data_IF_984858415440
#
_entry.id   IF_984858415440
#
_cell.length_a   1.000
_cell.length_b   1.000
_cell.length_c   1.000
_cell.angle_alpha   90.00
_cell.angle_beta   90.00
_cell.angle_gamma   90.00
#
_symmetry.space_group_name_H-M   'P 1'
#
loop_
_entity.id
_entity.type
_entity.pdbx_description
1 polymer ?
#
# COMPACT_ATOMS: atom_id res chain seq x y z
N UNK A 1 0.38 -14.49 -6.89
CA UNK A 1 -0.44 -14.16 -5.89
C UNK A 1 -1.86 -14.81 -6.20
N UNK A 2 -2.82 -15.64 -5.47
CA UNK A 2 -3.86 -16.07 -5.64
C UNK A 2 -4.64 -14.87 -6.32
N UNK A 3 -5.80 -15.38 -7.34
CA UNK A 3 -6.70 -13.92 -7.60
C UNK A 3 -7.56 -13.40 -6.51
N UNK A 4 -8.01 -12.27 -6.85
CA UNK A 4 -9.28 -11.96 -5.76
C UNK A 4 -10.27 -12.51 -6.45
N UNK A 5 -11.33 -13.00 -5.23
CA UNK A 5 -12.48 -13.60 -5.43
C UNK A 5 -13.90 -13.00 -5.07
N UNK A 6 -14.49 -12.28 -5.85
CA UNK A 6 -16.13 -11.84 -5.68
C UNK A 6 -17.17 -12.55 -5.80
N UNK A 7 -18.04 -12.36 -5.01
CA UNK A 7 -19.56 -13.30 -5.02
C UNK A 7 -20.27 -12.28 -5.44
N UNK A 8 -21.38 -12.61 -6.00
CA UNK A 8 -22.21 -11.90 -6.29
C UNK A 8 -23.68 -12.52 -6.20
N UNK A 9 -24.78 -12.17 -5.50
CA UNK A 9 -25.97 -12.79 -5.46
C UNK A 9 -27.11 -11.72 -5.90
N UNK A 10 -28.49 -11.71 -6.42
CA UNK A 10 -28.97 -10.93 -7.46
C UNK A 10 -30.81 -11.38 -6.54
N UNK A 11 -31.18 -10.03 -5.93
CA UNK A 11 -32.10 -10.09 -5.27
C UNK A 11 -33.39 -9.74 -5.70
N UNK A 12 -34.36 -9.72 -5.25
CA UNK A 12 -35.94 -8.76 -5.46
C UNK A 12 -37.17 -9.54 -4.44
N UNK A 13 -37.87 -9.04 -5.01
CA UNK A 13 -39.06 -9.02 -3.76
C UNK A 13 -40.45 -8.97 -4.95
N UNK A 14 -41.71 -9.95 -4.17
CA UNK A 14 -42.83 -10.11 -5.46
C UNK A 14 -43.60 -8.56 -6.08
N UNK A 15 -43.71 -7.57 -4.85
CA UNK A 15 -43.88 -6.81 -5.11
C UNK A 15 -43.46 -5.66 -6.08
N UNK A 16 -42.91 -6.07 -6.46
CA UNK A 16 -41.72 -5.18 -7.34
C UNK A 16 -41.30 -5.58 -9.23
N UNK A 17 -40.68 -5.07 -9.23
CA UNK A 17 -40.62 -5.25 -11.33
C UNK A 17 -39.88 -6.67 -11.24
N UNK A 18 -39.73 -8.01 -11.33
CA UNK A 18 -38.59 -8.67 -11.47
C UNK A 18 -37.79 -9.04 -12.46
N UNK A 19 -38.46 -8.84 -14.17
CA UNK A 19 -37.90 -8.91 -15.25
C UNK A 19 -37.02 -7.45 -15.22
N UNK A 20 -36.96 -6.55 -14.76
CA UNK A 20 -36.35 -5.72 -14.38
C UNK A 20 -35.20 -5.47 -14.22
N UNK A 21 -35.29 -5.96 -12.47
CA UNK A 21 -34.39 -6.96 -11.72
C UNK A 21 -33.62 -7.40 -12.06
N UNK A 22 -33.82 -8.64 -12.89
CA UNK A 22 -33.06 -9.90 -13.66
C UNK A 22 -32.35 -8.83 -14.66
N UNK A 23 -33.16 -8.14 -15.36
CA UNK A 23 -32.43 -7.27 -16.47
C UNK A 23 -30.86 -6.70 -16.21
N UNK A 24 -31.42 -6.03 -14.72
CA UNK A 24 -30.18 -5.00 -14.26
C UNK A 24 -29.03 -5.91 -13.90
N UNK A 25 -29.45 -6.83 -13.06
CA UNK A 25 -28.65 -8.08 -12.84
C UNK A 25 -27.48 -8.35 -13.71
N UNK A 26 -28.26 -8.96 -14.81
CA UNK A 26 -27.71 -9.81 -15.70
C UNK A 26 -26.62 -8.97 -16.22
N UNK A 27 -26.90 -7.28 -16.57
CA UNK A 27 -26.22 -6.44 -17.02
C UNK A 27 -24.89 -6.23 -16.54
N UNK A 28 -25.13 -6.01 -15.02
CA UNK A 28 -24.24 -5.99 -14.06
C UNK A 28 -22.82 -6.88 -13.89
N UNK A 29 -23.84 -8.28 -14.12
CA UNK A 29 -22.46 -9.40 -14.11
C UNK A 29 -22.17 -9.84 -15.47
N UNK A 30 -22.34 -9.06 -16.59
CA UNK A 30 -21.20 -8.53 -17.44
C UNK A 30 -20.77 -7.59 -17.10
N UNK A 31 -20.83 -6.64 -16.85
CA UNK A 31 -19.91 -5.65 -16.28
C UNK A 31 -18.55 -5.83 -15.69
N UNK A 32 -19.44 -6.70 -14.62
CA UNK A 32 -18.30 -7.03 -13.29
C UNK A 32 -17.28 -8.11 -14.19
N UNK A 33 -17.51 -8.83 -15.01
CA UNK A 33 -16.61 -9.69 -15.56
C UNK A 33 -16.10 -9.18 -16.67
N UNK A 34 -16.00 -7.79 -17.17
CA UNK A 34 -14.91 -6.74 -18.26
C UNK A 34 -14.56 -6.30 -16.85
N UNK A 35 -14.94 -5.55 -16.14
CA UNK A 35 -13.60 -5.16 -14.66
C UNK A 35 -12.60 -5.83 -13.87
N UNK A 36 -13.65 -7.60 -13.82
CA UNK A 36 -12.85 -8.40 -13.33
C UNK A 36 -11.42 -8.81 -14.12
N UNK A 37 -11.26 -8.60 -16.03
CA UNK A 37 -10.62 -8.63 -16.58
C UNK A 37 -9.42 -7.33 -16.47
N UNK A 38 -9.78 -6.44 -16.19
CA UNK A 38 -8.72 -4.89 -15.59
C UNK A 38 -8.04 -4.87 -14.02
N UNK A 39 -9.50 -5.58 -13.27
CA UNK A 39 -8.86 -4.90 -12.01
C UNK A 39 -8.40 -6.62 -11.13
N UNK A 40 -7.90 -7.24 -11.95
CA UNK A 40 -7.45 -9.01 -11.61
C UNK A 40 -8.76 -9.48 -10.63
N UNK A 41 -9.82 -9.58 -10.58
CA UNK A 41 -10.35 -10.62 -9.65
C UNK A 41 -11.32 -11.23 -10.68
N UNK A 42 -12.03 -12.70 -9.83
CA UNK A 42 -12.76 -13.27 -10.51
C UNK A 42 -13.76 -13.14 -9.78
N UNK A 43 -14.67 -13.61 -10.63
CA UNK A 43 -16.68 -13.36 -10.31
C UNK A 43 -17.09 -14.95 -10.18
N UNK A 44 -17.51 -15.05 -8.60
CA UNK A 44 -18.88 -16.31 -8.70
C UNK A 44 -20.05 -15.67 -8.35
N UNK A 45 -20.99 -15.76 -9.34
CA UNK A 45 -22.12 -15.05 -9.22
C UNK A 45 -23.12 -16.20 -8.98
N UNK A 46 -24.44 -16.14 -8.65
CA UNK A 46 -25.59 -16.73 -8.55
C UNK A 46 -26.02 -16.87 -10.08
N UNK A 47 -26.88 -17.88 -10.66
CA UNK A 47 -27.35 -17.59 -12.35
C UNK A 47 -28.15 -16.39 -12.24
N UNK A 48 -29.36 -16.26 -11.14
CA UNK A 48 -30.39 -15.64 -11.59
C UNK A 48 -30.45 -14.63 -10.37
N UNK A 49 -31.53 -13.92 -10.05
CA UNK A 49 -32.13 -13.22 -9.44
C UNK A 49 -33.14 -14.23 -8.19
N UNK A 50 -32.96 -13.63 -7.38
CA UNK A 50 -34.23 -14.65 -6.25
C UNK A 50 -34.63 -13.72 -5.17
N UNK A 51 -35.66 -14.15 -4.96
CA UNK A 51 -36.14 -13.89 -3.47
C UNK A 51 -36.51 -15.20 -2.42
N UNK A 52 -36.00 -16.14 -2.89
CA UNK A 52 -36.10 -17.63 -1.99
C UNK A 52 -34.70 -17.80 -1.09
N UNK A 53 -34.71 -17.48 0.15
CA UNK A 53 -34.09 -17.43 1.22
C UNK A 53 -33.44 -18.90 0.99
N UNK A 54 -33.95 -20.04 0.75
CA UNK A 54 -33.38 -21.47 0.23
C UNK A 54 -32.23 -21.01 -0.80
N UNK A 55 -32.52 -20.72 -1.50
CA UNK A 55 -31.96 -20.13 -3.10
C UNK A 55 -30.55 -19.50 -2.19
N UNK A 56 -30.90 -18.52 -1.83
CA UNK A 56 -29.41 -17.69 -1.11
C UNK A 56 -28.98 -18.54 -0.53
N UNK A 57 -29.61 -19.18 0.35
CA UNK A 57 -28.64 -20.17 1.69
C UNK A 57 -27.87 -21.49 0.65
N UNK A 58 -28.00 -21.76 -0.45
CA UNK A 58 -27.70 -22.77 -0.97
C UNK A 58 -26.48 -21.93 -1.48
N UNK A 59 -26.38 -21.22 -2.11
CA UNK A 59 -25.83 -20.23 -2.80
C UNK A 59 -24.53 -19.77 -1.93
N UNK A 60 -24.73 -19.43 -0.82
CA UNK A 60 -23.82 -19.01 0.50
C UNK A 60 -23.10 -20.65 0.67
N UNK A 61 -23.87 -21.43 1.13
CA UNK A 61 -23.17 -22.90 1.06
C UNK A 61 -21.86 -23.29 0.06
N UNK A 62 -22.36 -22.35 -1.08
CA UNK A 62 -21.44 -22.77 -2.35
C UNK A 62 -20.20 -21.72 -1.95
N UNK A 63 -20.08 -20.79 -1.82
CA UNK A 63 -19.54 -19.44 -1.78
C UNK A 63 -18.68 -20.37 -0.32
N UNK A 64 -18.88 -20.62 0.92
CA UNK A 64 -18.48 -21.19 2.12
C UNK A 64 -16.55 -21.66 1.44
N UNK A 65 -16.42 -22.42 0.70
CA UNK A 65 -15.56 -22.91 0.30
C UNK A 65 -14.45 -22.62 -0.84
N UNK A 66 -15.28 -21.08 -1.15
CA UNK A 66 -15.00 -20.61 -2.45
C UNK A 66 -13.64 -19.17 -2.15
N UNK A 67 -13.25 -19.61 -0.88
CA UNK A 67 -11.83 -19.16 -0.15
C UNK A 67 -12.37 -17.38 -0.83
N UNK A 68 -13.86 -16.67 -0.37
CA UNK A 68 -14.58 -15.36 -1.00
C UNK A 68 -13.65 -13.94 -0.15
N UNK A 69 -13.47 -12.90 -0.99
CA UNK A 69 -12.92 -11.99 -0.34
C UNK A 69 -13.77 -10.61 -0.19
N UNK A 70 -15.00 -11.00 -1.06
CA UNK A 70 -16.19 -10.11 -0.78
C UNK A 70 -17.50 -10.57 -1.59
N UNK A 71 -18.15 -10.19 -0.82
CA UNK A 71 -19.49 -10.39 -1.00
C UNK A 71 -20.62 -9.52 -1.62
N UNK A 72 -21.09 -9.72 -2.86
CA UNK A 72 -21.83 -8.18 -3.28
C UNK A 72 -23.41 -9.10 -3.17
N UNK A 73 -24.05 -8.09 -2.69
CA UNK A 73 -25.53 -8.23 -2.51
C UNK A 73 -26.15 -6.74 -3.39
N UNK A 74 -26.43 -7.86 -4.57
CA UNK A 74 -27.51 -6.38 -5.42
C UNK A 74 -28.59 -6.28 -5.02
N UNK A 75 -29.79 -5.55 -4.42
CA UNK A 75 -30.97 -5.47 -4.45
C UNK A 75 -31.53 -5.05 -5.97
N UNK A 76 -31.95 -6.02 -6.70
CA UNK A 76 -32.47 -5.49 -8.13
C UNK A 76 -33.85 -4.74 -7.89
N UNK A 77 -34.27 -5.13 -6.95
CA UNK A 77 -35.77 -4.30 -6.43
C UNK A 77 -35.56 -4.18 -4.90
N UNK A 78 -36.64 -4.18 -3.75
CA UNK A 78 -36.68 -4.02 -2.56
C UNK A 78 -36.16 -5.53 -2.61
N UNK A 79 -35.91 -5.92 -1.19
CA UNK A 79 -35.63 -7.70 -0.65
C UNK A 79 -36.37 -7.87 0.69
N UNK A 80 -36.46 -8.76 1.19
CA UNK A 80 -36.77 -9.22 2.31
C UNK A 80 -35.52 -9.54 3.29
N UNK A 81 -35.82 -8.91 4.30
CA UNK A 81 -34.57 -9.18 5.35
C UNK A 81 -34.09 -10.16 5.76
N UNK A 82 -34.48 -11.55 5.59
CA UNK A 82 -34.16 -12.77 6.09
C UNK A 82 -33.01 -13.36 4.72
N UNK A 83 -32.96 -12.80 3.62
CA UNK A 83 -31.94 -13.28 2.99
C UNK A 83 -30.44 -12.49 3.13
N UNK A 84 -30.56 -11.39 3.38
CA UNK A 84 -29.50 -10.53 3.98
C UNK A 84 -28.74 -11.25 5.42
N UNK A 85 -29.83 -11.63 5.76
CA UNK A 85 -29.45 -12.48 7.37
C UNK A 85 -29.03 -13.54 7.11
N UNK A 86 -29.19 -14.86 5.99
CA UNK A 86 -28.72 -15.76 5.30
C UNK A 86 -27.43 -15.53 5.16
N UNK A 87 -26.66 -14.64 4.38
CA UNK A 87 -25.27 -13.93 3.57
C UNK A 87 -24.65 -13.70 5.03
N UNK A 88 -25.09 -12.83 5.68
CA UNK A 88 -24.07 -12.61 7.20
C UNK A 88 -23.51 -13.55 7.96
N UNK A 89 -23.78 -14.78 7.48
CA UNK A 89 -23.30 -15.87 7.99
C UNK A 89 -22.06 -16.79 7.29
N UNK A 90 -21.62 -15.61 6.33
CA UNK A 90 -20.71 -16.16 5.74
C UNK A 90 -18.96 -15.76 5.84
N UNK A 91 -19.21 -14.69 7.21
CA UNK A 91 -18.29 -13.88 7.49
C UNK A 91 -17.17 -13.31 6.93
N UNK A 92 -17.91 -12.69 5.42
CA UNK A 92 -16.75 -12.30 4.49
C UNK A 92 -17.36 -10.98 4.67
N UNK A 93 -16.77 -9.50 4.16
CA UNK A 93 -17.16 -8.23 4.29
C UNK A 93 -18.16 -8.29 2.87
N UNK A 94 -19.19 -7.80 3.05
CA UNK A 94 -20.50 -7.65 2.42
C UNK A 94 -20.54 -5.72 1.62
N UNK A 95 -21.26 -6.29 0.36
CA UNK A 95 -21.19 -4.76 -0.64
C UNK A 95 -22.66 -4.86 -0.84
N UNK A 96 -23.31 -3.82 -1.04
CA UNK A 96 -24.41 -3.65 -0.49
C UNK A 96 -24.99 -2.66 -1.88
N UNK A 97 -25.26 -3.21 -2.86
CA UNK A 97 -25.44 -2.65 -3.99
C UNK A 97 -27.24 -2.04 -4.17
N UNK A 98 -27.21 -0.93 -4.70
CA UNK A 98 -28.99 -0.63 -5.38
C UNK A 98 -28.94 0.09 -6.77
N UNK A 99 -29.93 -0.23 -6.94
CA UNK A 99 -30.48 0.17 -8.22
C UNK A 99 -31.51 1.67 -8.67
N UNK A 100 -31.33 2.30 -9.71
CA UNK A 100 -31.92 3.55 -9.78
C UNK A 100 -33.21 3.05 -10.05
N UNK A 101 -34.46 4.01 -9.41
CA UNK A 101 -35.44 3.97 -10.27
C UNK A 101 -35.53 4.22 -11.57
N UNK A 102 -35.90 3.74 -12.42
CA UNK A 102 -35.77 4.15 -13.78
C UNK A 102 -37.13 5.38 -14.21
N UNK A 103 -37.93 5.44 -13.43
CA UNK A 103 -39.07 6.74 -13.19
C UNK A 103 -38.99 7.26 -11.93
N UNK A 104 -39.13 8.44 -11.83
CA UNK A 104 -39.02 8.94 -10.40
C UNK A 104 -40.54 9.98 -10.51
N UNK A 105 -41.19 10.25 -11.39
CA UNK A 105 -42.19 11.02 -11.58
C UNK A 105 -43.37 10.36 -12.40
N UNK A 106 -44.25 10.50 -10.71
CA UNK A 106 -45.70 10.00 -11.62
C UNK A 106 -45.75 7.97 -11.66
N UNK A 107 -46.35 7.71 -11.49
CA UNK A 107 -46.99 6.11 -11.55
C UNK A 107 -46.17 5.45 -10.32
N UNK A 108 -46.41 3.87 -10.18
CA UNK A 108 -45.85 3.50 -8.74
C UNK A 108 -44.27 3.19 -9.17
N UNK A 109 -43.44 3.15 -7.59
CA UNK A 109 -42.20 2.22 -7.91
C UNK A 109 -42.36 1.06 -8.58
N UNK A 110 -40.86 0.93 -9.26
CA UNK A 110 -40.82 -0.43 -9.70
C UNK A 110 -39.96 -1.00 -8.84
N UNK A 111 -38.34 -0.79 -9.06
CA UNK A 111 -37.35 -1.14 -7.62
C UNK A 111 -38.01 -1.24 -6.22
N UNK A 112 -37.89 0.23 -5.96
CA UNK A 112 -37.52 0.35 -4.29
C UNK A 112 -36.21 -0.08 -3.82
N UNK A 113 -35.31 0.04 -4.74
CA UNK A 113 -33.87 -0.82 -4.49
C UNK A 113 -33.05 -0.37 -3.22
N UNK A 114 -32.90 1.17 -3.29
CA UNK A 114 -32.30 2.11 -2.38
C UNK A 114 -32.47 1.93 -1.18
N UNK A 115 -34.35 1.22 -0.83
CA UNK A 115 -34.84 1.26 0.24
C UNK A 115 -34.59 -0.50 1.13
N UNK A 116 -34.18 -1.32 -0.19
CA UNK A 116 -33.63 -2.36 0.19
C UNK A 116 -32.40 -2.63 0.45
N UNK A 117 -31.77 -1.75 -0.62
CA UNK A 117 -30.14 -1.58 0.60
C UNK A 117 -30.25 -1.12 1.58
N UNK A 118 -30.88 0.14 2.07
CA UNK A 118 -31.31 0.58 3.87
C UNK A 118 -31.49 -0.36 4.48
N UNK A 119 -32.30 -1.22 4.32
CA UNK A 119 -32.97 -2.12 5.07
C UNK A 119 -31.47 -3.15 5.57
N UNK A 120 -31.25 -3.78 4.49
CA UNK A 120 -29.88 -4.50 4.81
C UNK A 120 -28.72 -3.64 5.06
N UNK A 121 -28.56 -2.60 5.57
CA UNK A 121 -27.58 -2.13 6.18
C UNK A 121 -28.13 -1.61 7.81
N UNK A 122 -29.26 -1.77 7.95
CA UNK A 122 -29.75 -1.52 8.95
C UNK A 122 -29.68 -2.99 9.62
N UNK A 123 -30.05 -3.81 8.79
CA UNK A 123 -30.18 -5.49 9.54
C UNK A 123 -28.52 -5.31 10.11
N UNK A 124 -27.75 -5.53 9.11
CA UNK A 124 -26.07 -6.08 9.33
C UNK A 124 -25.62 -4.94 10.71
N UNK A 125 -25.77 -3.40 10.65
CA UNK A 125 -25.39 -2.48 11.22
C UNK A 125 -26.22 -2.24 12.57
N UNK A 126 -27.42 -3.12 13.06
CA UNK A 126 -28.06 -2.50 14.20
C UNK A 126 -28.22 -4.13 14.76
N UNK A 127 -29.37 -5.03 14.01
CA UNK A 127 -29.81 -6.27 14.36
C UNK A 127 -28.95 -7.23 14.45
N UNK A 128 -27.99 -7.45 13.72
CA UNK A 128 -26.89 -8.26 13.81
C UNK A 128 -25.24 -8.07 13.89
N UNK A 129 -25.56 -6.92 14.27
CA UNK A 129 -24.12 -6.02 14.96
C UNK A 129 -23.04 -6.78 15.82
N UNK A 130 -23.71 -7.96 16.49
CA UNK A 130 -22.59 -8.69 17.06
C UNK A 130 -21.73 -9.77 16.19
N UNK A 131 -22.47 -9.83 14.77
CA UNK A 131 -21.43 -10.78 14.08
C UNK A 131 -20.40 -9.89 12.88
N UNK A 132 -20.55 -8.56 13.43
CA UNK A 132 -19.16 -7.81 13.07
C UNK A 132 -19.15 -7.67 11.45
N UNK A 133 -20.04 -8.12 10.72
CA UNK A 133 -19.85 -7.88 9.31
C UNK A 133 -19.89 -6.69 8.68
N UNK A 134 -18.62 -6.43 8.09
CA UNK A 134 -18.05 -4.92 7.58
C UNK A 134 -18.99 -4.66 6.22
N UNK A 135 -19.38 -3.85 6.20
CA UNK A 135 -20.15 -3.31 4.95
C UNK A 135 -20.22 -2.48 4.37
N UNK A 136 -20.19 -2.51 2.64
CA UNK A 136 -20.42 -0.83 1.91
C UNK A 136 -21.01 -1.11 1.26
N UNK A 137 -21.40 0.59 1.33
CA UNK A 137 -22.83 0.43 -0.23
C UNK A 137 -22.24 0.54 -1.54
N UNK A 138 -22.90 0.33 -2.07
CA UNK A 138 -22.80 0.65 -3.82
C UNK A 138 -24.03 1.10 -4.29
N UNK A 139 -23.96 1.81 -5.61
CA UNK A 139 -25.64 2.42 -6.32
C UNK A 139 -24.88 2.81 -7.95
N UNK A 140 -26.10 2.33 -8.37
CA UNK A 140 -26.37 2.37 -9.92
C UNK A 140 -25.99 1.50 -10.76
N UNK A 141 -25.35 1.62 -11.55
CA UNK A 141 -25.20 0.46 -12.94
C UNK A 141 -23.71 0.33 -12.92
N UNK A 142 -22.96 -0.85 -13.19
CA UNK A 142 -21.57 -1.11 -12.87
C UNK A 142 -20.64 -0.26 -13.58
N UNK A 143 -20.80 0.44 -14.82
CA UNK A 143 -20.06 1.21 -15.11
C UNK A 143 -20.24 3.09 -15.23
N UNK A 144 -21.52 2.88 -14.49
CA UNK A 144 -21.51 4.57 -13.65
C UNK A 144 -20.55 4.91 -12.82
N UNK A 145 -20.16 6.20 -13.10
CA UNK A 145 -19.17 6.99 -11.84
C UNK A 145 -19.59 6.85 -10.88
N UNK A 146 -20.86 6.93 -9.86
CA UNK A 146 -20.92 6.59 -8.18
C UNK A 146 -20.45 4.86 -8.07
N UNK A 147 -21.26 3.88 -9.27
CA UNK A 147 -20.09 2.94 -8.89
C UNK A 147 -18.54 2.30 -8.67
N UNK A 148 -18.48 3.08 -9.69
CA UNK A 148 -16.78 2.92 -10.06
C UNK A 148 -15.84 3.45 -9.29
N UNK A 149 -16.09 4.94 -8.30
CA UNK A 149 -15.99 5.76 -7.75
C UNK A 149 -15.43 4.70 -6.18
N UNK A 150 -16.53 4.18 -5.72
CA UNK A 150 -16.55 3.78 -4.77
C UNK A 150 -15.72 1.93 -4.82
N UNK A 151 -16.08 1.43 -6.32
CA UNK A 151 -15.90 0.32 -6.05
C UNK A 151 -14.12 -0.36 -6.45
N UNK A 152 -13.70 0.64 -7.48
CA UNK A 152 -12.22 0.63 -7.41
C UNK A 152 -11.18 0.47 -6.39
N UNK A 153 -11.56 1.50 -5.21
CA UNK A 153 -10.78 1.80 -3.71
C UNK A 153 -10.82 0.37 -3.73
N UNK A 154 -12.40 -0.17 -3.19
CA UNK A 154 -12.68 -1.32 -2.81
C UNK A 154 -11.51 -2.56 -2.91
N UNK A 155 -11.30 -2.64 -4.62
CA UNK A 155 -10.33 -3.70 -5.20
C UNK A 155 -9.39 -3.73 -4.92
N UNK A 156 -9.10 -2.26 -4.85
CA UNK A 156 -7.18 -1.82 -4.58
C UNK A 156 -6.87 -2.31 -3.31
N UNK A 157 -8.03 -1.94 -1.92
CA UNK A 157 -7.89 -2.22 -0.58
C UNK A 157 -7.82 -3.81 -0.53
N UNK A 158 -8.45 -4.86 -1.35
CA UNK A 158 -8.61 -6.04 -1.44
C UNK A 158 -7.82 -6.90 -1.35
N UNK A 159 -7.16 -6.16 -2.57
CA UNK A 159 -6.06 -6.98 -3.35
C UNK A 159 -4.65 -6.66 -2.45
N UNK A 160 -4.33 -5.31 -1.27
CA UNK A 160 -3.45 -5.21 -0.60
C UNK A 160 -3.90 -6.10 0.93
N UNK A 161 -4.87 -6.31 1.27
CA UNK A 161 -4.94 -7.00 2.68
C UNK A 161 -5.31 -8.55 2.03
N UNK A 162 -5.37 -9.32 0.87
CA UNK A 162 -5.43 -10.57 0.14
C UNK A 162 -3.64 -10.91 -0.15
N UNK A 163 -3.01 -9.61 -0.29
CA UNK A 163 -1.22 -9.79 -0.48
C UNK A 163 -0.58 -10.23 0.88
N UNK A 164 -0.86 -9.69 1.86
CA UNK A 164 -0.63 -9.14 3.50
C UNK A 164 -0.94 -11.04 4.13
N UNK A 165 -2.03 -11.16 3.83
CA UNK A 165 -2.40 -12.78 4.08
C UNK A 165 -1.53 -13.92 3.68
N UNK A 166 -0.56 -14.04 5.01
CA UNK A 166 -0.17 -15.37 4.86
C UNK A 166 1.36 -15.11 4.33
N UNK A 167 1.77 -13.85 3.84
CA UNK A 167 3.09 -13.01 3.44
C UNK A 167 4.04 -12.85 4.40
N UNK A 168 5.78 -13.54 3.51
CA UNK A 168 7.04 -13.26 4.10
C UNK A 168 7.69 -12.28 3.92
N UNK A 169 8.26 -11.64 4.39
CA UNK A 169 9.38 -10.52 4.56
C UNK A 169 10.20 -11.25 5.41
N UNK A 170 11.40 -10.43 5.11
CA UNK A 170 12.91 -10.49 5.63
C UNK A 170 13.34 -9.25 6.48
N UNK A 171 14.10 -9.28 7.33
CA UNK A 171 15.27 -8.59 7.97
C UNK A 171 16.86 -9.07 7.55
N UNK A 172 17.24 -8.25 7.04
CA UNK A 172 18.61 -9.09 6.72
C UNK A 172 19.39 -7.54 8.03
N UNK A 173 20.55 -8.46 8.51
CA UNK A 173 21.26 -7.77 9.06
C UNK A 173 20.86 -7.05 10.45
N UNK A 174 19.60 -6.94 10.92
CA UNK A 174 19.19 -6.43 12.08
C UNK A 174 18.49 -4.89 11.60
N UNK A 175 18.52 -4.11 12.40
CA UNK A 175 17.82 -2.14 12.45
C UNK A 175 19.21 -2.31 13.10
N UNK A 176 19.78 -1.05 12.91
CA UNK A 176 20.84 -0.36 13.14
C UNK A 176 20.48 -0.08 14.44
N UNK A 177 21.54 0.16 15.53
CA UNK A 177 21.59 0.40 17.22
C UNK A 177 21.08 2.26 17.22
N UNK A 178 19.99 2.08 17.96
CA UNK A 178 19.52 3.10 18.05
C UNK A 178 18.14 3.71 17.65
N UNK A 179 17.92 2.80 16.50
CA UNK A 179 16.92 2.77 15.90
C UNK A 179 15.58 2.15 16.23
N UNK A 180 15.37 2.36 17.21
CA UNK A 180 14.56 1.94 18.18
C UNK A 180 13.37 2.01 17.51
N UNK A 181 12.19 2.58 17.11
CA UNK A 181 11.55 3.35 16.50
C UNK A 181 10.84 2.78 15.54
N UNK A 182 12.02 2.33 14.39
CA UNK A 182 11.24 1.48 13.10
C UNK A 182 11.53 -0.27 14.21
N UNK A 183 11.60 -0.64 14.97
CA UNK A 183 10.82 -1.86 15.55
C UNK A 183 9.90 -2.22 15.39
N UNK A 184 9.65 -4.00 15.35
CA UNK A 184 8.21 -4.21 15.95
C UNK A 184 7.80 -5.35 16.71
N UNK A 185 6.66 -5.97 16.59
CA UNK A 185 6.09 -7.26 17.38
C UNK A 185 5.73 -8.12 16.42
N UNK A 186 6.86 -9.25 16.15
CA UNK A 186 5.90 -10.47 15.15
C UNK A 186 4.45 -10.78 15.39
N UNK A 187 4.16 -11.16 16.77
CA UNK A 187 3.45 -11.50 17.50
C UNK A 187 2.11 -10.40 16.74
N UNK A 188 2.03 -9.04 17.16
CA UNK A 188 1.68 -8.55 16.94
C UNK A 188 1.22 -8.67 15.20
N UNK A 189 1.97 -8.27 14.04
CA UNK A 189 1.94 -8.71 12.76
C UNK A 189 1.50 -9.42 12.28
N UNK A 190 1.64 -11.10 13.27
CA UNK A 190 1.16 -12.35 12.87
C UNK A 190 -0.42 -12.43 13.01
N UNK A 191 -0.78 -11.60 14.06
CA UNK A 191 -1.79 -11.84 14.40
C UNK A 191 -3.08 -10.69 13.85
N UNK A 192 -2.25 -9.64 13.70
CA UNK A 192 -3.02 -8.79 12.75
C UNK A 192 -2.91 -9.16 11.11
N UNK A 193 -2.45 -9.19 10.37
CA UNK A 193 -1.87 -9.36 8.77
C UNK A 193 -1.89 -10.91 8.58
N UNK A 194 -1.31 -11.77 9.46
CA UNK A 194 -0.82 -13.10 8.97
C UNK A 194 0.54 -12.71 8.41
N UNK A 195 1.39 -12.39 8.77
CA UNK A 195 2.69 -12.08 8.03
C UNK A 195 3.42 -12.71 9.39
N UNK A 196 4.85 -12.93 8.43
CA UNK A 196 6.19 -13.50 9.02
C UNK A 196 6.98 -12.94 8.64
N UNK A 197 8.00 -12.85 9.53
CA UNK A 197 9.67 -11.70 9.01
C UNK A 197 10.34 -12.90 9.39
N UNK A 198 11.05 -13.39 8.45
CA UNK A 198 12.74 -14.09 8.57
C UNK A 198 14.10 -13.27 8.97
N UNK A 199 14.47 -13.57 9.48
CA UNK A 199 15.64 -13.39 9.70
C UNK A 199 17.09 -13.80 9.33
N UNK A 200 17.89 -13.05 8.29
CA UNK A 200 18.96 -13.43 7.81
C UNK A 200 20.34 -12.88 8.27
N UNK A 201 21.27 -13.40 8.48
CA UNK A 201 22.60 -12.54 8.80
C UNK A 201 23.45 -12.25 7.69
N UNK A 202 23.30 -10.64 7.61
CA UNK A 202 24.01 -9.41 6.51
C UNK A 202 25.54 -10.15 6.23
N UNK A 203 26.30 -10.69 7.08
CA UNK A 203 27.60 -10.94 6.41
C UNK A 203 27.57 -12.67 5.94
N UNK A 204 27.05 -13.37 6.32
CA UNK A 204 26.40 -14.33 5.60
C UNK A 204 26.37 -14.25 3.75
N UNK A 205 25.36 -13.36 3.71
CA UNK A 205 25.22 -12.74 2.36
C UNK A 205 25.69 -12.19 1.65
N UNK A 206 26.68 -11.54 2.45
CA UNK A 206 28.03 -10.59 1.87
C UNK A 206 29.07 -11.21 1.37
N UNK A 207 29.73 -12.72 2.08
CA UNK A 207 30.58 -13.85 2.19
C UNK A 207 29.90 -14.52 0.48
N UNK A 208 28.78 -14.96 0.57
CA UNK A 208 28.01 -15.45 -1.15
C UNK A 208 27.98 -14.38 -1.95
N UNK A 209 27.82 -13.20 -1.42
CA UNK A 209 28.71 -12.34 -2.81
C UNK A 209 29.49 -12.57 -3.64
N UNK A 210 30.62 -12.28 -2.33
CA UNK A 210 31.72 -12.44 -2.85
C UNK A 210 32.57 -13.52 -2.88
N UNK A 211 32.07 -14.83 -2.73
CA UNK A 211 32.34 -16.13 -3.62
C UNK A 211 31.72 -16.05 -5.20
N UNK A 212 31.02 -15.48 -5.58
CA UNK A 212 30.64 -15.38 -6.79
C UNK A 212 31.31 -15.46 -8.26
N UNK A 213 31.15 -15.87 -9.15
CA UNK A 213 32.11 -15.89 -10.40
C UNK A 213 32.09 -14.69 -10.81
N UNK A 214 33.35 -13.42 -11.45
CA UNK A 214 32.95 -12.75 -12.32
C UNK A 214 31.99 -13.29 -13.58
N UNK A 215 32.59 -14.01 -13.92
CA UNK A 215 31.61 -14.66 -15.18
C UNK A 215 30.01 -14.54 -14.97
N UNK A 216 29.17 -15.06 -13.95
CA UNK A 216 28.30 -14.73 -13.80
C UNK A 216 27.63 -12.95 -13.33
N UNK A 217 28.48 -12.55 -13.18
CA UNK A 217 27.68 -10.98 -12.16
C UNK A 217 28.00 -9.94 -13.15
N UNK A 218 28.95 -10.36 -14.61
CA UNK A 218 29.78 -9.18 -15.21
C UNK A 218 28.78 -8.67 -16.29
N UNK A 219 27.67 -9.48 -16.37
CA UNK A 219 26.74 -8.39 -17.37
C UNK A 219 25.55 -7.61 -16.71
N UNK A 220 25.55 -8.37 -15.32
CA UNK A 220 24.82 -7.58 -14.39
C UNK A 220 25.31 -6.46 -13.64
N UNK A 221 26.50 -6.07 -13.67
CA UNK A 221 27.52 -4.77 -13.86
C UNK A 221 27.36 -4.25 -14.76
N UNK A 222 27.33 -4.41 -15.85
CA UNK A 222 27.33 -3.51 -17.27
C UNK A 222 25.80 -3.38 -16.97
N UNK A 223 25.19 -3.40 -16.95
CA UNK A 223 23.86 -3.22 -16.62
C UNK A 223 23.37 -1.93 -15.85
N UNK A 224 24.11 -2.44 -14.24
CA UNK A 224 23.74 -1.37 -13.62
C UNK A 224 25.02 -0.27 -14.41
N UNK A 225 26.05 -0.19 -14.49
CA UNK A 225 27.27 0.95 -15.00
C UNK A 225 26.39 1.78 -16.36
N UNK A 226 25.33 0.69 -17.17
CA UNK A 226 24.59 1.69 -18.14
C UNK A 226 23.33 1.94 -17.53
N UNK A 227 22.62 1.90 -16.31
CA UNK A 227 21.17 2.70 -16.20
C UNK A 227 21.22 3.85 -15.86
N UNK A 228 22.19 4.20 -14.84
CA UNK A 228 22.14 5.89 -14.83
C UNK A 228 24.10 6.58 -15.15
N UNK A 229 24.15 7.80 -15.03
CA UNK A 229 25.91 8.14 -15.40
C UNK A 229 26.05 8.17 -13.66
N UNK A 230 27.59 7.68 -14.11
CA UNK A 230 28.15 7.40 -12.58
C UNK A 230 29.23 8.50 -12.69
N UNK A 231 29.59 8.48 -11.24
CA UNK A 231 31.30 9.21 -10.88
C UNK A 231 31.67 8.96 -10.09
N UNK A 232 33.18 8.70 -10.36
CA UNK A 232 34.16 7.99 -9.12
C UNK A 232 33.52 6.62 -8.34
N UNK A 233 32.69 5.95 -9.52
CA UNK A 233 32.58 3.88 -9.30
C UNK A 233 33.94 3.72 -10.24
N UNK A 234 34.71 2.89 -9.38
CA UNK A 234 35.47 1.53 -10.36
C UNK A 234 34.88 0.97 -11.27
N UNK A 235 35.16 0.17 -11.80
CA UNK A 235 35.02 -1.51 -12.68
C UNK A 235 34.97 -2.52 -11.06
N UNK A 236 35.73 -2.08 -10.56
CA UNK A 236 35.71 -3.56 -9.30
C UNK A 236 34.65 -3.24 -8.35
N UNK A 237 34.13 -2.08 -7.96
CA UNK A 237 32.97 -1.46 -7.57
C UNK A 237 31.54 -2.11 -7.85
N UNK A 238 31.74 -1.30 -9.15
CA UNK A 238 30.15 -2.21 -10.19
C UNK A 238 30.37 -3.90 -10.18
N UNK A 239 31.05 -4.62 -10.33
CA UNK A 239 31.65 -5.86 -10.45
C UNK A 239 30.81 -6.52 -9.00
N UNK A 240 31.38 -5.51 -7.36
CA UNK A 240 30.74 -5.89 -6.02
C UNK A 240 29.29 -5.73 -5.82
N UNK A 241 28.66 -4.34 -6.77
CA UNK A 241 27.29 -4.40 -6.44
C UNK A 241 26.18 -5.16 -7.34
N UNK A 242 26.98 -5.57 -8.48
CA UNK A 242 26.18 -6.64 -9.33
C UNK A 242 25.80 -7.76 -8.41
N UNK A 243 27.32 -8.33 -7.63
CA UNK A 243 27.49 -9.65 -6.50
C UNK A 243 26.39 -9.15 -5.63
N UNK A 244 25.95 -8.14 -4.96
CA UNK A 244 24.95 -8.38 -3.75
C UNK A 244 23.54 -7.98 -4.33
N UNK A 245 23.59 -7.54 -5.33
CA UNK A 245 22.34 -7.30 -5.83
C UNK A 245 21.78 -8.66 -6.38
N UNK A 246 22.79 -9.61 -6.40
CA UNK A 246 22.16 -10.96 -7.67
C UNK A 246 22.02 -11.98 -6.31
N UNK A 247 22.46 -11.75 -4.89
CA UNK A 247 22.31 -12.57 -4.10
C UNK A 247 21.00 -11.66 -3.25
N UNK A 248 20.89 -10.46 -3.26
CA UNK A 248 19.43 -10.01 -2.44
C UNK A 248 18.45 -10.40 -3.40
N UNK A 249 18.30 -10.39 -5.15
CA UNK A 249 17.79 -10.52 -5.57
C UNK A 249 17.12 -12.31 -5.30
N UNK A 250 18.22 -13.31 -5.82
CA UNK A 250 17.80 -14.57 -5.75
C UNK A 250 17.19 -15.03 -3.92
N UNK A 251 17.86 -14.20 -3.28
CA UNK A 251 17.31 -14.59 -1.57
C UNK A 251 15.57 -13.91 -1.83
N UNK A 252 15.04 -12.93 -2.23
CA UNK A 252 13.82 -12.58 -1.98
C UNK A 252 12.76 -13.34 -3.16
N UNK A 253 13.52 -13.69 -4.36
CA UNK A 253 12.80 -14.61 -5.55
C UNK A 253 12.61 -16.21 -4.58
N UNK A 254 13.84 -16.63 -4.36
CA UNK A 254 13.27 -18.34 -3.37
C UNK A 254 12.85 -18.33 -2.58
N UNK A 255 12.48 -17.08 -1.59
CA UNK A 255 11.80 -17.37 -0.36
C UNK A 255 10.42 -16.46 -0.81
N UNK A 256 10.08 -16.07 -1.80
CA UNK A 256 9.01 -15.35 -2.09
C UNK A 256 8.59 -14.68 -1.03
N UNK A 257 9.64 -13.02 -0.54
CA UNK A 257 9.38 -12.28 0.09
C UNK A 257 8.69 -10.99 -0.77
N UNK A 258 7.54 -10.71 0.24
CA UNK A 258 6.75 -9.54 -0.10
C UNK A 258 7.31 -8.30 0.12
N UNK A 259 8.61 -8.08 0.73
CA UNK A 259 9.68 -7.04 0.75
C UNK A 259 10.51 -7.46 1.73
N UNK A 260 11.60 -6.86 2.19
CA UNK A 260 12.83 -7.05 3.04
C UNK A 260 13.13 -5.87 3.53
N UNK A 261 13.85 -5.98 4.89
CA UNK A 261 13.73 -4.81 5.68
C UNK A 261 15.58 -4.81 5.77
N UNK A 262 16.71 -4.10 4.84
CA UNK A 262 17.96 -4.18 5.16
C UNK A 262 18.93 -3.26 5.71
N UNK A 263 19.72 -4.17 6.72
CA UNK A 263 20.81 -3.12 7.63
C UNK A 263 21.90 -2.65 6.43
N UNK A 264 21.55 -1.67 5.82
CA UNK A 264 21.93 -0.23 4.85
C UNK A 264 23.59 0.00 5.71
N UNK A 265 23.29 0.17 7.15
CA UNK A 265 24.97 0.95 7.59
C UNK A 265 24.52 0.13 9.25
N UNK A 266 25.38 0.23 9.82
CA UNK A 266 26.89 0.34 9.78
C UNK A 266 27.42 -0.64 8.87
N UNK A 267 27.19 -1.78 9.20
CA UNK A 267 27.50 -2.93 8.63
C UNK A 267 28.45 -3.48 7.90
N UNK A 268 27.05 -3.18 7.20
CA UNK A 268 27.21 -3.08 5.61
C UNK A 268 28.54 -2.36 4.87
N UNK A 269 28.25 -1.16 5.02
CA UNK A 269 29.75 -0.64 4.73
C UNK A 269 31.05 -0.82 5.23
N UNK A 270 31.04 -1.02 7.06
CA UNK A 270 32.06 -1.69 7.35
C UNK A 270 32.95 -2.54 6.53
N UNK A 271 31.84 -3.83 6.17
CA UNK A 271 32.37 -5.68 5.58
C UNK A 271 32.07 -5.20 4.88
N UNK A 272 32.15 -4.55 3.47
CA UNK A 272 32.19 -4.32 2.14
C UNK A 272 32.58 -3.34 1.34
N UNK A 273 32.79 -2.17 1.87
CA UNK A 273 33.66 -1.17 1.99
C UNK A 273 32.66 -0.54 0.41
N UNK A 274 31.67 -0.82 0.65
CA UNK A 274 30.34 0.32 -0.53
C UNK A 274 29.14 0.92 0.12
N UNK A 275 28.38 1.37 0.05
CA UNK A 275 27.03 1.99 0.16
C UNK A 275 25.85 1.21 -0.46
N UNK A 276 24.97 0.75 0.94
CA UNK A 276 23.94 -0.23 0.13
C UNK A 276 23.22 0.27 -1.16
N UNK A 277 22.94 2.00 -0.85
CA UNK A 277 21.78 2.48 -1.20
C UNK A 277 21.38 2.14 -2.76
N UNK A 278 22.57 2.28 -3.70
CA UNK A 278 21.97 2.05 -5.19
C UNK A 278 21.59 0.79 -5.52
N UNK A 279 22.42 -0.62 -4.73
CA UNK A 279 21.38 -1.74 -4.85
C UNK A 279 19.89 -2.17 -4.50
N UNK A 280 19.76 -1.29 -3.43
CA UNK A 280 18.31 -1.07 -2.69
C UNK A 280 17.72 -0.38 -3.74
N UNK A 281 18.22 0.94 -3.85
CA UNK A 281 17.64 1.29 -4.78
C UNK A 281 16.81 0.29 -6.17
N UNK A 282 18.03 0.51 -6.78
CA UNK A 282 17.91 -1.12 -8.25
C UNK A 282 17.17 -2.53 -8.21
N UNK A 283 16.90 -2.75 -6.53
CA UNK A 283 15.85 -3.92 -6.43
C UNK A 283 14.45 -3.41 -6.43
N UNK A 284 14.14 -2.05 -5.73
CA UNK A 284 13.05 -1.37 -6.31
C UNK A 284 12.42 -0.95 -7.33
N UNK A 285 13.43 -0.55 -8.38
CA UNK A 285 13.47 -0.29 -9.84
C UNK A 285 13.03 -1.13 -10.22
N UNK A 286 13.66 -2.54 -9.77
CA UNK A 286 13.13 -4.01 -10.52
C UNK A 286 11.77 -4.58 -10.20
N UNK A 287 11.41 -3.53 -8.93
CA UNK A 287 9.79 -3.93 -9.10
C UNK A 287 9.91 -4.67 -7.73
N UNK A 288 11.42 -5.01 -6.92
CA UNK A 288 11.13 -5.55 -5.81
C UNK A 288 10.54 -4.51 -4.55
N UNK A 289 10.40 -4.87 -3.54
CA UNK A 289 10.43 -4.42 -2.39
C UNK A 289 11.59 -4.13 -1.46
N UNK A 290 11.92 -3.19 -0.71
CA UNK A 290 13.73 -3.20 0.14
C UNK A 290 13.41 -1.45 0.71
N UNK A 291 13.24 -2.30 2.07
CA UNK A 291 13.44 -0.75 2.92
C UNK A 291 14.77 -0.46 3.25
N UNK A 292 15.28 0.52 3.61
CA UNK A 292 16.51 0.57 4.12
C UNK A 292 16.47 0.52 5.86
N UNK A 293 17.91 0.15 6.17
CA UNK A 293 18.22 0.44 7.96
C UNK A 293 16.93 -0.61 8.44
N UNK A 294 16.84 -1.78 7.84
CA UNK A 294 16.42 -3.20 8.78
C UNK A 294 14.60 -2.66 8.78
N UNK A 295 14.51 -1.31 8.26
CA UNK A 295 12.86 -0.80 8.50
C UNK A 295 11.60 -2.25 7.54
N UNK A 296 11.40 -2.62 8.18
CA UNK A 296 10.48 -4.07 8.16
C UNK A 296 9.19 -3.36 8.02
N UNK A 297 8.35 -2.27 9.17
CA UNK A 297 7.41 -2.23 9.00
C UNK A 297 7.02 -1.10 7.85
N UNK A 298 8.00 -0.18 7.44
CA UNK A 298 7.89 0.40 6.10
C UNK A 298 8.10 -0.11 4.85
N UNK A 299 8.77 -1.26 4.92
CA UNK A 299 8.94 -2.42 3.68
C UNK A 299 7.19 -2.92 3.69
N UNK A 300 6.36 -3.14 4.60
CA UNK A 300 5.16 -3.62 4.69
C UNK A 300 4.17 -2.45 3.99
N UNK A 301 4.17 -1.34 4.43
CA UNK A 301 3.49 0.05 3.73
C UNK A 301 3.81 0.39 2.55
N UNK A 302 5.64 -0.28 2.27
CA UNK A 302 5.81 0.18 0.75
C UNK A 302 4.63 -0.80 -0.17
N UNK A 303 4.74 -2.22 0.78
CA UNK A 303 4.37 -3.60 -0.56
C UNK A 303 2.60 -2.92 -0.15
N UNK A 304 2.23 -2.64 0.36
CA UNK A 304 0.59 -2.29 0.10
C UNK A 304 0.69 -0.88 -0.69
N UNK A 305 1.03 -0.05 -0.84
CA UNK A 305 1.15 1.03 -1.94
C UNK A 305 1.44 0.49 -3.57
N UNK A 306 2.28 -0.33 -3.29
CA UNK A 306 2.62 -1.07 -4.25
C UNK A 306 1.23 -1.99 -5.06
N UNK A 307 1.00 -2.56 -4.10
CA UNK A 307 -0.03 -3.46 -4.75
C UNK A 307 -1.43 -2.72 -5.05
N UNK A 308 -1.79 -1.50 -4.22
CA UNK A 308 -2.87 -0.63 -4.71
C UNK A 308 -2.19 0.22 -5.70
N UNK A 309 -1.29 0.18 -6.73
CA UNK A 309 -1.18 0.41 -7.90
C UNK A 309 -0.26 1.48 -7.98
N UNK A 310 0.60 2.26 -6.91
CA UNK A 310 1.05 2.99 -6.39
C UNK A 310 2.87 3.12 -7.35
N UNK A 311 3.18 2.12 -8.27
CA UNK A 311 4.13 2.14 -9.18
C UNK A 311 5.52 1.37 -8.23
N UNK A 312 6.14 2.17 -8.06
CA UNK A 312 7.51 1.80 -7.38
C UNK A 312 7.67 2.93 -6.14
N UNK A 313 6.76 2.41 -4.89
CA UNK A 313 7.61 2.92 -3.90
C UNK A 313 9.29 3.66 -3.24
N UNK A 314 8.95 4.15 -3.04
CA UNK A 314 10.40 5.11 -2.28
C UNK A 314 10.06 5.47 -0.76
N UNK A 315 11.31 5.02 -0.08
CA UNK A 315 11.36 5.63 1.28
C UNK A 315 12.28 6.65 1.28
N UNK A 316 11.16 7.57 3.04
CA UNK A 316 12.20 9.30 2.63
C UNK A 316 12.08 9.85 3.80
N UNK A 317 13.13 10.32 4.66
CA UNK A 317 12.73 10.98 5.74
C UNK A 317 12.38 12.55 5.74
N UNK A 318 11.98 13.24 7.20
CA UNK A 318 11.67 14.57 7.26
C UNK A 318 12.56 15.40 7.72
N UNK A 319 13.45 15.60 6.31
CA UNK A 319 14.68 16.50 6.47
C UNK A 319 15.43 18.01 7.12
N UNK A 320 13.58 18.95 6.56
CA UNK A 320 13.81 20.20 6.89
C UNK A 320 12.28 20.65 6.50
N UNK A 321 11.89 21.83 7.44
CA UNK A 321 10.43 22.45 7.33
C UNK A 321 10.64 23.46 7.31
N UNK A 322 10.49 24.45 5.95
CA UNK A 322 10.47 25.58 5.60
C UNK A 322 8.83 26.02 6.00
N UNK A 323 8.64 26.71 6.85
CA UNK A 323 7.02 27.25 6.99
C UNK A 323 6.83 28.52 5.86
N UNK A 324 8.02 28.97 5.68
CA UNK A 324 7.94 30.79 4.85
C UNK A 324 7.20 30.20 3.12
N UNK A 325 7.79 29.03 2.92
CA UNK A 325 7.37 28.64 1.43
C UNK A 325 6.17 27.10 1.93
N UNK A 326 5.88 27.12 3.14
CA UNK A 326 4.59 25.98 3.27
C UNK A 326 5.19 24.62 2.92
N UNK A 327 6.55 24.68 3.24
CA UNK A 327 7.35 23.19 2.23
C UNK A 327 8.54 22.26 3.17
N UNK A 328 8.44 21.12 3.05
CA UNK A 328 8.89 20.47 3.54
C UNK A 328 9.96 19.58 2.51
N UNK A 329 11.65 19.35 3.38
CA UNK A 329 12.60 18.42 2.55
C UNK A 329 12.38 17.00 2.79
N UNK A 330 11.62 16.50 1.58
CA UNK A 330 11.71 14.84 1.44
C UNK A 330 13.38 14.60 1.28
N UNK A 331 14.12 13.83 1.99
CA UNK A 331 15.11 13.57 2.07
C UNK A 331 15.86 12.34 2.58
N UNK A 332 16.99 11.18 1.60
CA UNK A 332 17.14 9.95 2.11
C UNK A 332 18.55 9.48 1.66
N UNK A 333 19.84 8.72 1.95
CA UNK A 333 20.75 8.45 1.84
C UNK A 333 21.11 7.99 0.55
N UNK A 334 20.67 8.43 0.17
CA UNK A 334 20.29 7.88 -1.36
C UNK A 334 20.11 6.68 -2.48
N UNK A 335 18.71 6.34 -1.36
CA UNK A 335 17.75 4.79 -1.51
C UNK A 335 16.98 5.75 -2.58
N UNK A 336 17.20 5.67 -3.68
CA UNK A 336 15.98 6.33 -4.76
C UNK A 336 16.07 5.44 -6.14
N UNK A 337 14.99 5.49 -6.73
CA UNK A 337 14.41 5.46 -8.05
C UNK A 337 14.65 6.06 -9.73
N UNK A 338 15.80 5.59 -10.50
CA UNK A 338 15.42 6.08 -11.52
C UNK A 338 13.96 6.42 -12.04
N UNK A 339 12.71 6.02 -11.83
CA UNK A 339 11.14 6.45 -12.56
C UNK A 339 11.11 7.51 -11.75
N UNK A 340 11.57 7.86 -10.24
CA UNK A 340 11.18 9.34 -9.46
C UNK A 340 12.11 10.62 -10.10
N UNK A 341 12.66 10.25 -10.91
CA UNK A 341 13.71 11.44 -11.38
C UNK A 341 14.05 11.19 -12.81
N UNK A 342 14.24 12.79 -13.17
CA UNK A 342 14.80 12.67 -14.98
C UNK A 342 16.11 12.73 -15.04
N UNK A 343 16.73 13.38 -13.78
CA UNK A 343 18.00 13.59 -13.52
C UNK A 343 18.45 12.25 -12.33
N UNK A 344 19.18 11.34 -12.44
CA UNK A 344 20.29 10.48 -11.53
C UNK A 344 21.09 10.26 -12.06
N UNK A 345 22.42 10.44 -10.89
CA UNK A 345 23.58 10.18 -10.55
C UNK A 345 24.21 8.95 -9.69
N UNK A 346 24.79 8.65 -9.88
CA UNK A 346 25.25 7.46 -9.28
C UNK A 346 26.80 7.74 -8.69
N UNK A 347 26.64 7.79 -7.19
CA UNK A 347 28.11 8.81 -7.07
C UNK A 347 28.55 8.28 -5.62
N UNK A 348 29.80 8.48 -5.35
CA UNK A 348 30.05 8.24 -4.32
C UNK A 348 29.48 9.24 -2.64
N UNK A 349 28.85 8.41 -1.66
CA UNK A 349 27.98 9.37 -0.75
C UNK A 349 29.03 10.47 0.15
N UNK A 350 28.03 11.67 -0.30
CA UNK A 350 28.84 12.81 0.17
C UNK A 350 28.55 13.15 1.99
N UNK A 351 27.47 12.77 2.47
CA UNK A 351 27.39 12.44 3.78
C UNK A 351 28.43 12.20 4.37
N UNK A 352 29.12 11.61 4.46
CA UNK A 352 30.67 10.72 5.00
C UNK A 352 31.67 11.60 4.46
N UNK A 353 31.55 12.58 3.97
CA UNK A 353 32.68 14.00 3.97
C UNK A 353 33.40 13.60 5.39
N UNK A 354 32.20 14.12 6.86
CA UNK A 354 32.52 14.49 7.81
C UNK A 354 32.64 13.51 8.86
N UNK A 355 32.91 12.28 8.61
CA UNK A 355 33.12 11.08 9.17
C UNK A 355 34.70 10.64 9.26
N UNK A 356 35.37 11.69 9.00
CA UNK A 356 37.25 12.07 9.60
C UNK A 356 37.81 11.97 11.36
N UNK A 357 36.38 11.09 11.58
CA UNK A 357 37.00 10.93 13.50
C UNK A 357 37.10 9.49 13.62
N UNK A 358 37.85 8.94 14.36
CA UNK A 358 38.35 7.91 14.56
C UNK A 358 37.53 6.87 14.06
N UNK A 359 37.86 5.90 13.11
CA UNK A 359 37.49 4.56 13.21
C UNK A 359 36.01 4.21 12.30
N UNK A 360 35.50 5.45 11.21
CA UNK A 360 34.59 5.37 10.67
C UNK A 360 34.96 5.58 9.06
N UNK A 361 34.39 4.83 8.35
CA UNK A 361 34.95 4.48 6.82
C UNK A 361 34.37 5.86 6.54
N UNK A 362 35.37 6.45 5.40
CA UNK A 362 35.18 7.51 4.60
C UNK A 362 33.98 7.46 3.06
N UNK A 363 34.08 8.72 2.74
CA UNK A 363 32.94 8.17 1.52
C UNK A 363 32.51 7.40 0.56
N UNK A 364 32.33 6.01 1.19
CA UNK A 364 31.52 4.76 0.69
C UNK A 364 30.55 5.22 -0.96
N UNK A 365 31.53 4.34 -1.87
CA UNK A 365 30.73 4.47 -2.90
C UNK A 365 29.28 3.88 -3.13
N UNK A 366 28.40 4.31 -4.30
CA UNK A 366 27.10 3.71 -5.08
C UNK A 366 25.96 3.99 -4.01
N UNK A 367 25.73 5.50 -3.71
CA UNK A 367 24.72 6.36 -3.99
C UNK A 367 24.05 6.72 -4.73
N UNK A 368 22.81 6.77 -5.07
CA UNK A 368 21.76 7.92 -5.87
C UNK A 368 21.98 9.45 -5.59
N UNK A 369 22.59 10.33 -6.29
CA UNK A 369 21.79 11.41 -5.83
C UNK A 369 21.05 12.29 -7.19
N UNK A 370 19.88 12.24 -6.98
CA UNK A 370 18.86 13.12 -7.51
C UNK A 370 17.48 13.84 -6.96
N UNK A 371 17.12 14.50 -7.49
CA UNK A 371 15.93 15.16 -7.38
C UNK A 371 14.90 14.33 -7.83
N UNK A 372 13.56 14.24 -6.58
CA UNK A 372 12.06 13.53 -7.06
C UNK A 372 11.77 14.67 -8.04
N UNK A 373 11.54 14.55 -9.09
CA UNK A 373 10.55 15.34 -10.10
C UNK A 373 9.66 15.67 -9.70
N UNK A 374 9.09 16.22 -10.06
CA UNK A 374 7.47 17.46 -9.99
C UNK A 374 6.30 16.33 -10.58
N UNK A 375 5.86 15.64 -8.83
CA UNK A 375 5.10 14.58 -9.16
C UNK A 375 3.93 14.70 -8.03
N UNK A 376 2.37 13.99 -8.02
CA UNK A 376 1.80 13.71 -6.98
C UNK A 376 2.17 12.42 -6.11
N UNK A 377 2.51 12.87 -4.90
CA UNK A 377 2.19 11.34 -4.04
C UNK A 377 1.43 11.32 -2.87
N UNK A 378 1.31 9.72 -2.35
CA UNK A 378 0.74 9.23 -1.28
C UNK A 378 2.09 9.06 -0.35
N UNK A 379 1.69 9.23 0.81
CA UNK A 379 2.65 9.08 1.67
C UNK A 379 1.51 8.00 2.87
N UNK A 380 1.99 6.83 3.39
CA UNK A 380 1.67 5.68 3.98
C UNK A 380 2.39 5.61 5.26
N UNK A 381 2.29 5.14 6.35
CA UNK A 381 3.35 4.90 7.45
C UNK A 381 1.91 3.88 8.52
N UNK A 382 2.33 2.65 8.48
CA UNK A 382 1.93 1.78 9.63
C UNK A 382 2.71 1.47 10.86
N UNK A 383 1.71 1.99 11.88
CA UNK A 383 2.71 1.42 13.09
C UNK A 383 2.09 1.21 14.56
N UNK A 384 2.47 0.90 15.28
CA UNK A 384 1.96 0.28 16.69
C UNK A 384 1.07 -0.95 16.39
N UNK A 385 2.20 -2.07 15.04
CA UNK A 385 1.62 -3.12 14.81
C UNK A 385 0.42 -3.13 13.56
N UNK A 386 0.43 -2.46 13.40
CA UNK A 386 -0.14 -2.08 11.95
C UNK A 386 -1.97 -1.34 12.51
N UNK A 387 -2.04 -1.12 13.82
CA UNK A 387 -3.10 -0.25 14.58
C UNK A 387 -3.38 1.09 13.99
N UNK A 388 -2.24 1.71 14.41
CA UNK A 388 -2.76 2.94 13.48
C UNK A 388 -1.92 3.41 11.97
N UNK A 389 -2.52 4.49 11.56
CA UNK A 389 -1.65 4.69 10.22
C UNK A 389 -2.15 6.31 9.91
N UNK A 390 -1.06 6.86 9.71
CA UNK A 390 -0.38 8.20 8.92
C UNK A 390 -0.22 7.68 7.58
N UNK A 391 -1.36 8.89 6.83
CA UNK A 391 -1.74 8.88 5.43
C UNK A 391 -1.89 10.50 5.34
N UNK A 392 -1.20 11.05 4.11
CA UNK A 392 -1.35 12.41 3.53
C UNK A 392 -0.74 12.29 2.30
N UNK A 393 -0.93 12.77 1.52
CA UNK A 393 -1.03 13.35 0.21
C UNK A 393 -0.22 14.94 -0.31
N UNK A 394 0.46 14.64 -1.23
CA UNK A 394 1.17 15.74 -1.32
C UNK A 394 1.97 16.22 -2.79
N UNK A 395 2.28 17.02 -2.67
CA UNK A 395 3.42 17.09 -4.35
C UNK A 395 5.01 17.69 -4.22
N UNK A 396 5.85 16.88 -4.97
CA UNK A 396 7.04 17.66 -4.87
C UNK A 396 7.03 17.96 -5.70
N UNK A 397 8.23 19.50 -5.46
CA UNK A 397 8.71 20.69 -6.03
C UNK A 397 9.41 20.22 -7.61
N UNK A 398 10.38 19.35 -7.83
CA UNK A 398 11.25 19.46 -9.13
C UNK A 398 12.15 19.64 -7.80
N UNK A 399 13.68 20.63 -9.06
CA UNK A 399 14.86 21.16 -9.09
C UNK A 399 14.40 22.57 -8.77
N UNK A 400 13.61 22.97 -8.89
CA UNK A 400 13.14 24.12 -8.46
C UNK A 400 14.00 24.91 -7.25
N UNK A 401 13.90 23.93 -5.78
CA UNK A 401 14.55 24.65 -4.56
C UNK A 401 15.30 23.86 -4.61
N UNK A 402 16.96 24.55 -4.32
CA UNK A 402 17.97 23.87 -4.17
C UNK A 402 18.09 22.75 -2.33
N UNK A 403 18.80 21.34 -2.56
CA UNK A 403 18.98 21.23 -1.75
C UNK A 403 20.23 19.91 -1.35
N UNK A 404 20.37 19.48 -0.38
CA UNK A 404 21.55 19.08 -0.12
C UNK A 404 21.60 17.50 -1.08
N UNK A 405 22.89 17.15 -1.56
CA UNK A 405 23.14 15.50 -2.22
C UNK A 405 22.26 14.75 -1.63
N UNK A 406 21.76 13.56 -2.38
CA UNK A 406 21.13 12.08 -2.29
C UNK A 406 19.84 12.09 -2.73
N UNK A 407 18.53 11.46 -2.48
CA UNK A 407 17.42 11.00 -3.09
C UNK A 407 16.96 12.27 -2.33
N UNK A 408 16.19 13.16 -2.93
CA UNK A 408 15.48 14.17 -2.41
C UNK A 408 14.90 14.75 -3.01
N UNK A 409 13.69 15.82 -2.31
CA UNK A 409 12.95 16.73 -3.33
C UNK A 409 12.26 17.45 -2.15
N UNK A 410 11.79 18.99 -2.17
CA UNK A 410 11.13 19.69 -1.45
C UNK A 410 9.61 19.15 -1.91
N UNK A 411 8.87 19.39 -0.72
CA UNK A 411 7.28 18.64 -1.47
C UNK A 411 6.40 19.72 -0.31
N UNK A 412 5.10 20.09 -0.93
CA UNK A 412 4.25 20.83 -0.07
C UNK A 412 2.88 20.38 -0.66
N UNK A 413 1.63 21.57 -0.43
CA UNK A 413 0.34 20.97 -0.80
C UNK A 413 -0.49 19.80 -0.09
N UNK A 414 0.34 19.47 1.04
CA UNK A 414 -0.27 18.41 1.80
C UNK A 414 -1.39 18.10 2.57
N UNK A 415 -2.03 17.08 2.58
CA UNK A 415 -3.35 16.85 3.07
C UNK A 415 -3.48 16.02 3.24
N UNK A 416 -3.79 15.66 5.07
CA UNK A 416 -3.76 14.96 5.66
C UNK A 416 -5.22 13.97 5.40
N UNK A 417 -5.16 12.56 5.09
CA UNK A 417 -5.86 11.39 4.47
C UNK A 417 -6.29 11.86 3.33
N UNK A 418 -5.23 12.71 2.73
CA UNK A 418 -5.72 12.94 1.34
C UNK A 418 -7.04 14.04 1.07
N UNK A 419 -7.62 14.46 1.80
CA UNK A 419 -8.95 15.52 1.57
C UNK A 419 -8.63 16.87 2.63
N UNK A 420 -8.11 16.72 3.68
CA UNK A 420 -7.67 17.47 4.84
C UNK A 420 -6.62 18.49 4.58
N UNK A 421 -6.47 19.53 4.02
CA UNK A 421 -5.43 20.46 3.44
C UNK A 421 -4.62 21.12 5.07
N UNK A 422 -3.67 21.07 5.29
CA UNK A 422 -2.83 21.35 5.88
C UNK A 422 -1.58 22.11 6.04
N UNK A 423 -1.08 22.92 6.27
CA UNK A 423 0.52 23.44 6.69
C UNK A 423 1.56 22.49 6.56
N UNK A 424 2.21 22.11 5.87
CA UNK A 424 4.00 21.59 6.28
C UNK A 424 4.07 21.92 7.78
N UNK A 425 4.16 22.82 8.34
CA UNK A 425 4.11 23.17 9.84
C UNK A 425 2.95 22.07 10.48
N UNK A 426 1.76 22.33 10.23
CA UNK A 426 0.77 21.08 10.80
C UNK A 426 0.86 19.97 10.48
N UNK A 427 0.99 19.39 9.37
CA UNK A 427 1.39 17.94 9.19
C UNK A 427 2.77 17.85 10.04
N UNK A 428 4.06 18.40 10.26
CA UNK A 428 5.16 18.15 10.92
C UNK A 428 4.75 18.21 12.49
N UNK A 429 4.24 18.81 12.85
CA UNK A 429 3.13 18.85 14.15
C UNK A 429 2.28 17.76 14.71
N UNK A 430 1.75 17.38 13.04
CA UNK A 430 1.08 15.79 13.41
C UNK A 430 2.19 15.01 13.60
N UNK A 431 2.66 14.73 12.97
CA UNK A 431 3.94 13.48 13.25
C UNK A 431 4.59 13.38 14.16
N UNK A 432 4.87 14.56 14.94
CA UNK A 432 5.72 14.50 15.90
C UNK A 432 4.80 14.61 16.97
N UNK A 433 3.82 15.07 17.54
CA UNK A 433 2.86 15.10 18.73
C UNK A 433 2.42 13.64 18.49
N UNK A 434 2.40 12.79 17.52
CA UNK A 434 2.12 11.66 17.56
C UNK A 434 3.09 10.30 17.57
N UNK A 435 4.03 10.95 17.45
CA UNK A 435 5.27 9.92 17.71
C UNK A 435 5.38 9.02 16.86
N UNK A 436 5.25 9.55 15.15
CA UNK A 436 5.36 8.69 14.62
C UNK A 436 7.13 8.49 14.14
N UNK A 437 7.69 7.08 13.52
CA UNK A 437 8.70 6.87 13.02
C UNK A 437 9.18 7.70 12.38
N UNK A 438 10.60 7.86 11.95
CA UNK A 438 11.23 8.68 11.08
C UNK A 438 11.27 8.64 9.45
N UNK A 439 10.79 7.10 8.89
CA UNK A 439 10.77 6.82 7.83
C UNK A 439 9.24 6.69 7.57
N UNK A 440 9.56 7.20 5.85
CA UNK A 440 8.33 7.45 5.12
C UNK A 440 7.94 6.85 4.08
N UNK A 441 7.22 5.75 4.03
CA UNK A 441 6.71 5.27 2.37
C UNK A 441 6.25 6.51 1.30
N UNK A 442 6.30 6.63 0.41
CA UNK A 442 6.34 7.41 -0.50
C UNK A 442 5.63 6.71 -1.72
N UNK A 443 4.38 6.65 -2.41
CA UNK A 443 4.04 6.13 -3.67
C UNK A 443 3.53 7.18 -4.83
N UNK A 444 3.80 7.26 -6.03
CA UNK A 444 3.19 8.25 -6.97
C UNK A 444 1.85 8.01 -7.05
N UNK A 445 1.22 9.48 -7.22
CA UNK A 445 -0.66 9.41 -7.69
C UNK A 445 -0.91 9.48 -6.27
N UNK A 446 -2.26 9.85 -6.16
CA UNK A 446 -3.55 9.61 -5.18
C UNK A 446 -4.07 8.30 -5.09
N UNK A 447 -3.56 7.98 -3.78
CA UNK A 447 -4.27 6.31 -3.49
C UNK A 447 -5.05 6.45 -1.84
N UNK A 448 -5.34 7.93 -1.84
CA UNK A 448 -5.63 7.77 -0.44
C UNK A 448 -7.05 7.40 -0.02
N UNK A 449 -8.02 7.36 -1.43
CA UNK A 449 -9.19 6.43 -0.91
C UNK A 449 -8.95 4.94 -0.61
N UNK A 450 -8.06 4.41 -1.56
CA UNK A 450 -7.54 3.21 -1.35
C UNK A 450 -6.94 2.69 -0.03
N UNK A 451 -6.51 3.18 0.48
CA UNK A 451 -5.62 3.23 1.82
C UNK A 451 -6.68 3.46 2.91
N UNK A 452 -7.30 4.56 2.96
CA UNK A 452 -8.51 4.85 3.63
C UNK A 452 -9.61 3.37 3.70
N UNK A 453 -10.14 3.15 2.56
CA UNK A 453 -10.42 1.57 2.25
C UNK A 453 -9.91 0.58 3.15
N UNK A 454 -8.78 0.49 2.83
CA UNK A 454 -7.91 -1.02 3.59
C UNK A 454 -7.57 -0.58 5.27
N UNK A 455 -7.75 0.86 5.78
CA UNK A 455 -7.74 0.99 6.99
C UNK A 455 -9.29 0.77 7.77
N UNK A 456 -10.23 0.83 6.96
CA UNK A 456 -11.76 0.09 7.76
C UNK A 456 -11.35 -1.00 7.24
N UNK A 457 -11.28 -1.56 6.32
CA UNK A 457 -11.36 -3.38 6.59
C UNK A 457 -10.34 -4.14 7.25
N UNK A 458 -9.82 -3.50 7.67
CA UNK A 458 -8.75 -4.13 8.69
C UNK A 458 -8.72 -3.28 9.95
N UNK A 459 -9.58 -2.34 10.49
CA UNK A 459 -9.60 -2.00 11.81
C UNK A 459 -8.16 -1.19 11.89
N UNK A 460 -8.05 -0.22 11.09
CA UNK A 460 -6.86 0.50 11.32
C UNK A 460 -7.12 2.06 11.24
N UNK A 461 -6.89 2.58 12.65
CA UNK A 461 -7.24 3.90 12.46
C UNK A 461 -6.24 5.15 12.30
N UNK A 462 -7.32 6.03 10.78
CA UNK A 462 -5.67 6.80 10.46
C UNK A 462 -5.75 7.92 11.67
N UNK A 463 -4.68 8.88 11.29
CA UNK A 463 -4.53 9.97 12.18
C UNK A 463 -5.30 11.72 11.75
N UNK A 464 -6.10 11.30 13.09
CA UNK A 464 -6.17 13.13 12.84
C UNK A 464 -5.85 14.24 13.04
N UNK A 465 -5.54 15.27 12.15
CA UNK A 465 -4.70 16.37 12.48
C UNK A 465 -4.46 16.80 13.60
N UNK A 466 -3.14 17.10 14.22
CA UNK A 466 -2.84 17.78 15.56
C UNK A 466 -2.52 19.44 14.68
N UNK A 467 -3.79 20.27 14.99
CA UNK A 467 -3.35 21.84 14.74
C UNK A 467 -1.57 22.38 15.44
N UNK A 468 -1.11 23.13 14.80
CA UNK A 468 0.02 23.56 15.59
C UNK A 468 -0.11 24.72 16.80
N UNK A 469 0.58 24.08 17.85
CA UNK A 469 -0.14 25.55 19.18
C UNK A 469 1.47 25.36 19.80
N UNK A 470 1.51 26.67 20.27
CA UNK A 470 3.34 27.12 21.03
C UNK A 470 3.22 26.23 22.60
N UNK A 471 2.09 25.80 22.92
CA UNK A 471 2.07 24.91 23.77
C UNK A 471 2.45 23.57 24.08
N UNK A 472 2.29 22.67 25.10
CA UNK A 472 2.78 21.44 24.84
C UNK A 472 1.61 20.47 24.47
N UNK A 473 1.56 19.57 23.54
CA UNK A 473 0.35 18.94 22.47
C UNK A 473 0.71 17.34 22.98
N UNK A 474 -0.35 16.52 23.52
CA UNK A 474 0.00 15.16 23.83
C UNK A 474 -1.15 14.57 22.64
N UNK A 475 -0.65 13.30 22.16
CA UNK A 475 -1.69 12.62 21.42
C UNK A 475 -3.01 12.09 22.05
N UNK A 476 -3.06 11.74 23.60
CA UNK A 476 -4.22 11.21 23.92
C UNK A 476 -4.76 12.51 24.74
N UNK A 477 -4.46 13.53 24.29
CA UNK A 477 -5.20 15.25 24.92
C UNK A 477 -6.23 15.59 24.38
#
# INVERSE_FOLDING_TARGET
MAKLKIGIAGVWYDCFDEDLARTLYLGSLESLRELGKVWDFELIAAPDVTNDVGVCTAFRDELRHADLDLLLVQSGTFAAGEIIAAFADLGVPVGLWGMPEPETTGGALRLNSLCGVNLYAGILGTYLAERDVKYKWYFGEADSRLFLDRFEPTIRALHAIKMLHGSRFANIGGTPEGYYDVYWNDGRLRSKFDITVDRHELTELLAQADALPEAEVRRVAEEIQSEVPSQGISSGEFMKLARVYRVFEKLIQENHYAGVGIACWPHFQAAYGLTACSTLGRLNEKGFVAACEGDVPSAISMAILKTMGGGKPVLMDLSALDPENDSMLLWHCGVGHPCWTDNCIQCRHTLIEAAGVDGHVGPAPAAFDMVLKQTPFTLMRLTDGGNRLLLATGETLGDSVPSPRGTRGWANNFKMRGEEPVSALEFTNTVLVNGFEHHFPLAMGDLSAAVLEFAAWMNVKPLETVPYRSYLQRRDW
#
